data_IF_972406327112
#
_entry.id   IF_972406327112
#
_cell.length_a   1.000
_cell.length_b   1.000
_cell.length_c   1.000
_cell.angle_alpha   90.00
_cell.angle_beta   90.00
_cell.angle_gamma   90.00
#
_symmetry.space_group_name_H-M   'P 1'
#
loop_
_entity.id
_entity.type
_entity.pdbx_description
1 polymer ?
#
# COMPACT_ATOMS: atom_id res chain seq x y z
N UNK A 1 2.82 13.07 5.42
CA UNK A 1 2.50 14.62 4.56
C UNK A 1 3.23 13.91 2.89
N UNK A 2 4.46 13.85 2.58
CA UNK A 2 4.84 13.75 1.35
C UNK A 2 4.33 12.45 0.94
N UNK A 3 4.80 11.18 1.58
CA UNK A 3 4.21 9.64 0.73
C UNK A 3 3.07 9.35 0.53
N UNK A 4 2.30 10.39 1.25
CA UNK A 4 0.75 9.87 1.25
C UNK A 4 0.31 10.87 0.32
N UNK A 5 0.91 11.80 -0.02
CA UNK A 5 0.36 12.64 -0.97
C UNK A 5 0.79 12.24 -2.40
N UNK A 6 1.79 11.75 -2.47
CA UNK A 6 2.07 11.17 -3.95
C UNK A 6 1.79 9.67 -4.28
N UNK A 7 1.42 8.93 -2.81
CA UNK A 7 1.32 7.63 -3.40
C UNK A 7 -0.77 8.26 -3.53
N UNK A 8 -1.39 9.11 -3.39
CA UNK A 8 -2.82 9.97 -3.64
C UNK A 8 -2.46 10.05 -4.96
N UNK A 9 -1.35 10.86 -5.35
CA UNK A 9 -1.12 11.26 -6.68
C UNK A 9 -1.05 10.05 -7.91
N UNK A 10 -0.64 8.98 -7.28
CA UNK A 10 -0.75 7.61 -8.26
C UNK A 10 -1.40 6.94 -8.19
N UNK A 11 -3.01 7.23 -7.40
CA UNK A 11 -3.93 5.83 -7.23
C UNK A 11 -4.83 7.08 -8.17
N UNK A 12 -4.91 8.46 -8.08
CA UNK A 12 -5.62 9.27 -8.74
C UNK A 12 -5.09 9.49 -10.49
N UNK A 13 -3.74 9.18 -10.76
CA UNK A 13 -3.63 9.17 -12.05
C UNK A 13 -3.80 7.48 -12.60
N UNK A 14 -3.94 6.53 -11.62
CA UNK A 14 -4.24 5.22 -12.48
C UNK A 14 -6.02 4.92 -11.86
N UNK A 15 -6.98 5.97 -11.42
CA UNK A 15 -8.27 6.26 -11.93
C UNK A 15 -8.50 5.30 -10.93
N UNK A 16 -7.84 5.28 -9.32
CA UNK A 16 -8.53 4.70 -8.20
C UNK A 16 -8.34 5.54 -7.60
N UNK A 17 -8.37 6.91 -7.62
CA UNK A 17 -9.07 8.00 -6.90
C UNK A 17 -9.64 9.08 -7.81
N UNK A 18 -10.29 10.24 -6.57
CA UNK A 18 -10.75 10.92 -7.46
C UNK A 18 -9.95 12.20 -8.59
N UNK A 19 -9.97 12.26 -10.11
CA UNK A 19 -9.29 13.46 -10.44
C UNK A 19 -8.78 14.30 -9.70
N UNK A 20 -9.41 15.15 -9.13
CA UNK A 20 -8.92 16.58 -8.24
C UNK A 20 -7.77 16.03 -7.77
N UNK A 21 -7.53 14.56 -7.36
CA UNK A 21 -6.13 14.65 -6.54
C UNK A 21 -4.85 14.54 -7.10
N UNK A 22 -4.98 14.43 -8.50
CA UNK A 22 -4.06 13.93 -9.47
C UNK A 22 -3.49 15.13 -10.06
N UNK A 23 -4.34 16.50 -9.55
CA UNK A 23 -3.89 17.61 -9.98
C UNK A 23 -2.78 18.47 -9.01
N UNK A 24 -1.41 18.57 -10.25
CA UNK A 24 0.01 19.12 -9.51
C UNK A 24 0.22 20.57 -9.66
N UNK A 25 0.72 21.36 -9.49
CA UNK A 25 1.37 22.90 -9.47
C UNK A 25 2.14 22.80 -10.19
N UNK A 26 2.82 24.18 -10.72
CA UNK A 26 4.41 24.47 -11.35
C UNK A 26 5.22 23.39 -11.52
N UNK A 27 5.56 23.47 -10.00
CA UNK A 27 6.94 22.55 -9.52
C UNK A 27 6.63 21.16 -9.34
N UNK A 28 5.23 21.07 -9.48
CA UNK A 28 5.38 19.14 -10.07
C UNK A 28 5.11 18.53 -8.31
N UNK A 29 4.33 19.55 -7.70
CA UNK A 29 3.73 19.08 -6.27
C UNK A 29 2.15 18.64 -6.15
N UNK A 30 1.61 17.79 -5.95
CA UNK A 30 0.23 17.66 -5.79
C UNK A 30 -0.54 18.24 -4.39
N UNK A 31 -0.70 19.33 -5.05
CA UNK A 31 -0.92 20.63 -3.61
C UNK A 31 -2.11 19.77 -3.16
N UNK A 32 -3.34 19.50 -4.02
CA UNK A 32 -4.67 18.92 -3.67
C UNK A 32 -4.17 17.47 -2.73
N UNK A 33 -3.85 17.00 -2.59
CA UNK A 33 -3.31 15.55 -2.14
C UNK A 33 -2.60 15.91 -0.27
N UNK A 34 -1.73 17.26 -0.83
CA UNK A 34 -1.00 17.81 0.33
C UNK A 34 -2.16 17.76 1.36
N UNK A 35 -3.59 19.38 0.67
CA UNK A 35 -4.27 19.60 1.43
C UNK A 35 -5.46 18.92 2.16
N UNK A 36 -4.92 17.65 1.42
CA UNK A 36 -6.31 16.68 1.99
C UNK A 36 -5.67 15.81 3.46
N UNK A 37 -4.18 15.49 2.92
CA UNK A 37 -3.28 15.04 4.23
C UNK A 37 -3.39 15.75 4.86
N UNK A 38 -3.27 17.06 5.17
CA UNK A 38 -2.83 18.06 6.20
C UNK A 38 -4.21 18.49 7.36
N UNK A 39 -5.20 18.07 6.29
CA UNK A 39 -6.81 18.23 6.79
C UNK A 39 -6.91 16.82 7.74
N UNK A 40 -6.67 16.03 7.62
CA UNK A 40 -6.79 14.87 8.41
C UNK A 40 -5.69 14.53 9.51
N UNK A 41 -4.71 15.01 9.54
CA UNK A 41 -3.50 15.53 10.57
C UNK A 41 -4.02 16.02 11.31
N UNK A 42 -4.73 17.18 10.54
CA UNK A 42 -5.58 18.14 11.66
C UNK A 42 -6.17 17.80 12.58
N UNK A 43 -7.25 16.89 11.73
CA UNK A 43 -8.60 16.79 12.77
C UNK A 43 -7.82 15.76 13.91
N UNK A 44 -6.83 14.49 13.61
CA UNK A 44 -6.02 13.90 14.15
C UNK A 44 -5.40 14.58 15.56
N UNK A 45 -4.95 15.84 15.49
CA UNK A 45 -4.28 16.80 16.29
C UNK A 45 -5.51 17.21 17.22
N UNK A 46 -6.82 17.61 16.71
CA UNK A 46 -7.90 17.68 17.23
C UNK A 46 -8.66 17.31 18.55
N UNK A 47 -8.58 15.58 17.87
CA UNK A 47 -9.02 14.62 18.69
C UNK A 47 -7.87 14.69 20.13
N UNK A 48 -6.55 15.01 19.94
CA UNK A 48 -5.61 14.66 21.02
C UNK A 48 -6.31 15.74 22.04
N UNK A 49 -7.12 17.00 21.67
CA UNK A 49 -7.20 18.23 22.70
C UNK A 49 -7.80 17.48 23.87
N UNK A 50 -8.66 16.34 23.79
CA UNK A 50 -9.80 15.78 24.49
C UNK A 50 -9.11 14.70 26.06
N UNK A 51 -8.27 14.21 24.84
CA UNK A 51 -7.49 12.98 25.51
C UNK A 51 -6.39 12.51 24.73
N UNK A 52 -4.74 12.83 24.96
CA UNK A 52 -4.13 12.56 24.17
C UNK A 52 -3.73 11.09 24.05
N UNK A 53 -4.17 10.26 26.06
CA UNK A 53 -3.57 8.76 25.67
C UNK A 53 -5.04 8.43 24.95
N UNK A 54 -5.49 8.26 25.12
CA UNK A 54 -6.42 7.35 24.28
C UNK A 54 -6.69 7.63 22.69
N UNK A 55 -6.62 9.21 22.41
CA UNK A 55 -6.30 9.00 21.30
C UNK A 55 -5.18 8.27 20.56
N UNK A 56 -3.77 8.44 21.20
CA UNK A 56 -3.11 7.43 21.07
C UNK A 56 -2.65 6.53 20.97
N UNK A 57 -3.85 5.60 21.66
CA UNK A 57 -4.28 3.93 21.70
C UNK A 57 -4.86 3.83 20.05
N UNK A 58 -5.95 4.89 20.32
CA UNK A 58 -6.93 4.85 18.69
C UNK A 58 -5.93 5.09 17.65
N UNK A 59 -4.59 6.17 17.51
CA UNK A 59 -4.06 6.04 16.08
C UNK A 59 -3.15 4.90 16.39
N UNK A 60 -2.95 4.21 17.21
CA UNK A 60 -1.65 3.35 16.88
C UNK A 60 -2.26 1.75 16.64
N UNK A 61 -3.74 1.53 16.99
CA UNK A 61 -4.88 0.72 16.53
C UNK A 61 -4.82 0.84 14.68
N UNK A 62 -5.11 2.13 14.68
CA UNK A 62 -5.83 2.25 13.36
C UNK A 62 -4.49 2.24 12.31
N UNK A 63 -3.64 2.71 12.94
CA UNK A 63 -1.92 2.25 11.74
C UNK A 63 -1.68 1.42 11.97
N UNK A 64 -2.04 0.30 12.64
CA UNK A 64 -1.33 -1.10 13.28
C UNK A 64 -2.36 -1.88 11.74
N UNK A 65 -3.59 -2.04 12.13
CA UNK A 65 -4.94 -2.74 11.49
C UNK A 65 -4.05 -2.31 9.83
N UNK A 66 -3.97 -0.69 9.90
CA UNK A 66 -4.18 -0.43 8.47
C UNK A 66 -2.71 -1.28 7.73
N UNK A 67 -1.75 -1.19 8.28
CA UNK A 67 -0.57 -1.98 8.14
C UNK A 67 -0.64 -3.49 7.44
N UNK A 68 -1.01 -3.97 8.42
CA UNK A 68 -1.02 -5.32 7.94
C UNK A 68 -2.21 -5.58 7.07
N UNK A 69 -3.36 -4.91 6.74
CA UNK A 69 -4.38 -5.16 5.79
C UNK A 69 -3.47 -4.86 4.28
N UNK A 70 -2.24 -3.90 4.42
CA UNK A 70 -1.82 -3.52 3.23
C UNK A 70 -0.88 -4.55 3.47
N UNK A 71 -0.58 -5.73 3.59
CA UNK A 71 0.84 -6.27 3.87
C UNK A 71 0.34 -7.48 3.20
N UNK A 72 -0.81 -8.26 4.13
CA UNK A 72 -1.95 -8.56 3.48
C UNK A 72 -2.24 -8.82 2.18
N UNK A 73 -2.77 -7.58 1.36
CA UNK A 73 -2.95 -7.37 0.45
C UNK A 73 -1.69 -7.47 -0.44
N UNK A 74 -0.41 -7.13 -0.46
CA UNK A 74 0.49 -7.34 -0.96
C UNK A 74 1.04 -8.73 -1.42
N UNK A 75 0.97 -9.39 0.05
CA UNK A 75 1.19 -10.94 -0.20
C UNK A 75 0.38 -11.63 -0.99
N UNK A 76 -1.47 -10.99 -1.18
CA UNK A 76 -2.45 -11.82 -1.86
C UNK A 76 -2.40 -11.17 -3.03
N UNK A 77 -1.69 -10.36 -3.73
CA UNK A 77 -1.73 -9.70 -5.00
C UNK A 77 -0.58 -10.22 -5.88
N UNK A 78 0.69 -10.69 -4.77
CA UNK A 78 1.78 -11.13 -5.41
C UNK A 78 1.89 -12.95 -6.07
N UNK A 79 0.59 -13.51 -4.97
CA UNK A 79 0.53 -14.79 -5.25
C UNK A 79 -0.72 -14.51 -6.66
N UNK A 80 -1.92 -13.93 -6.44
CA UNK A 80 -2.66 -13.42 -7.59
C UNK A 80 -1.89 -13.22 -9.03
N UNK A 81 -0.80 -12.35 -9.03
CA UNK A 81 0.56 -11.88 -9.85
C UNK A 81 0.85 -13.22 -10.81
N UNK A 82 1.70 -13.85 -9.59
CA UNK A 82 2.28 -14.77 -10.07
C UNK A 82 1.38 -16.28 -11.10
N UNK A 83 0.11 -16.40 -10.18
CA UNK A 83 -0.76 -17.64 -11.08
C UNK A 83 -1.33 -17.06 -12.26
N UNK A 84 -1.74 -15.38 -12.20
CA UNK A 84 -1.88 -15.25 -13.64
C UNK A 84 -0.83 -15.62 -15.11
N UNK A 85 0.56 -15.28 -14.49
CA UNK A 85 1.29 -14.94 -15.44
C UNK A 85 2.03 -16.53 -15.37
N UNK A 86 1.79 -17.60 -14.95
CA UNK A 86 2.21 -18.89 -15.26
C UNK A 86 0.77 -19.30 -15.97
N UNK A 87 -0.80 -19.13 -15.88
CA UNK A 87 -1.67 -19.58 -16.48
C UNK A 87 -1.64 -18.60 -17.91
N UNK A 88 -1.49 -17.33 -18.63
CA UNK A 88 -0.84 -17.03 -20.03
C UNK A 88 0.26 -17.80 -20.81
N UNK A 89 0.35 -18.85 -19.86
CA UNK A 89 1.70 -19.19 -20.41
C UNK A 89 3.36 -18.56 -21.07
N UNK A 90 3.47 -17.76 -19.73
CA UNK A 90 4.42 -16.79 -19.72
C UNK A 90 5.53 -17.73 -18.84
N UNK A 91 7.36 -17.64 -19.24
CA UNK A 91 8.13 -18.19 -18.45
C UNK A 91 8.30 -16.99 -17.45
N UNK A 92 8.68 -17.89 -15.76
CA UNK A 92 9.32 -17.11 -15.14
C UNK A 92 10.10 -16.63 -15.08
N UNK A 93 11.06 -17.12 -16.23
CA UNK A 93 12.74 -16.73 -15.96
C UNK A 93 12.68 -15.20 -16.76
N UNK A 94 11.55 -14.93 -17.73
CA UNK A 94 11.40 -13.51 -18.41
C UNK A 94 11.16 -12.47 -17.10
N UNK A 95 11.04 -12.99 -15.81
CA UNK A 95 10.53 -11.78 -14.97
C UNK A 95 12.12 -11.02 -14.22
N UNK A 96 12.19 -9.73 -14.10
CA UNK A 96 13.30 -9.55 -13.77
C UNK A 96 13.80 -9.30 -12.25
N UNK A 97 12.80 -10.06 -11.55
CA UNK A 97 13.29 -10.38 -10.12
C UNK A 97 12.32 -11.80 -9.57
N UNK A 98 13.35 -12.36 -9.16
CA UNK A 98 11.98 -13.82 -8.91
C UNK A 98 12.10 -14.02 -7.46
N UNK A 99 11.13 -14.11 -6.72
CA UNK A 99 11.23 -14.35 -5.05
C UNK A 99 11.51 -15.36 -5.01
N UNK A 100 12.55 -15.51 -3.62
CA UNK A 100 13.53 -16.87 -3.20
C UNK A 100 12.81 -17.82 -2.78
N UNK A 101 11.45 -17.67 -2.14
CA UNK A 101 10.50 -18.56 -1.47
C UNK A 101 9.03 -18.55 -1.85
N UNK A 102 8.78 -18.37 -3.36
CA UNK A 102 7.50 -18.66 -3.76
C UNK A 102 6.92 -20.23 -3.90
N UNK A 103 5.73 -20.38 -3.37
CA UNK A 103 4.70 -19.50 -3.15
C UNK A 103 4.51 -19.58 -1.74
N UNK A 104 5.09 -19.72 -1.01
CA UNK A 104 5.36 -19.78 0.74
C UNK A 104 5.30 -18.27 1.37
N UNK A 105 6.61 -17.23 0.69
CA UNK A 105 6.64 -15.76 1.28
C UNK A 105 5.02 -15.66 0.88
N UNK A 106 4.26 -15.10 -0.53
CA UNK A 106 2.95 -14.56 -0.37
C UNK A 106 1.64 -14.83 0.73
N UNK A 107 1.86 -16.65 0.99
CA UNK A 107 1.10 -16.76 1.92
C UNK A 107 0.76 -16.96 3.73
N UNK A 108 2.55 -17.12 3.91
CA UNK A 108 2.86 -16.60 4.65
C UNK A 108 2.76 -15.39 5.47
N UNK A 109 3.14 -14.36 4.19
CA UNK A 109 2.80 -12.79 4.64
C UNK A 109 1.04 -12.30 4.65
N UNK A 110 0.67 -13.26 4.39
CA UNK A 110 -1.27 -13.39 4.30
C UNK A 110 -1.54 -13.51 5.64
N UNK A 111 -1.26 -14.99 6.16
CA UNK A 111 -1.29 -15.60 7.25
C UNK A 111 -1.15 -14.76 8.52
N UNK A 112 0.13 -14.60 8.39
CA UNK A 112 0.98 -13.31 9.72
C UNK A 112 0.38 -12.49 9.78
N UNK A 113 -0.02 -11.89 9.10
CA UNK A 113 -0.61 -10.66 8.97
C UNK A 113 -2.07 -10.47 9.49
N UNK A 114 -2.74 -11.82 9.33
CA UNK A 114 -4.20 -11.83 9.32
C UNK A 114 -4.09 -12.26 11.33
N UNK A 115 -2.83 -13.22 11.67
CA UNK A 115 -2.97 -13.51 12.99
C UNK A 115 -2.81 -12.59 13.69
N UNK A 116 -1.55 -11.53 12.94
CA UNK A 116 -1.14 -10.27 13.99
C UNK A 116 -2.64 -9.32 14.33
N UNK A 117 -3.58 -9.38 12.96
CA UNK A 117 -4.29 -8.65 13.32
C UNK A 117 -5.49 -9.14 14.40
N UNK A 118 -5.31 -10.31 14.59
CA UNK A 118 -6.50 -11.07 15.42
C UNK A 118 -5.66 -11.03 16.99
N UNK A 119 -4.76 -11.21 16.81
CA UNK A 119 -3.49 -11.22 18.05
C UNK A 119 -3.53 -9.39 19.09
N UNK A 120 -3.54 -8.65 18.61
CA UNK A 120 -3.51 -7.20 18.73
C UNK A 120 -4.50 -7.01 19.93
N UNK A 121 -5.74 -7.85 19.41
CA UNK A 121 -7.51 -7.56 20.26
C UNK A 121 -7.41 -8.94 21.71
N UNK A 122 -5.84 -9.51 21.62
CA UNK A 122 -6.58 -10.37 22.71
C UNK A 122 -6.78 -10.01 24.24
N UNK A 123 -6.02 -9.06 24.10
CA UNK A 123 -6.65 -8.35 25.89
C UNK A 123 -8.09 -8.38 25.85
N UNK A 124 -9.09 -7.59 25.17
CA UNK A 124 -10.67 -7.86 25.27
C UNK A 124 -10.81 -8.67 25.23
N UNK A 125 -10.46 -9.79 25.51
CA UNK A 125 -11.34 -11.42 25.61
C UNK A 125 -11.21 -11.90 27.12
N UNK A 126 -9.56 -11.40 27.49
CA UNK A 126 -9.31 -11.98 28.95
C UNK A 126 -9.18 -10.83 30.29
N UNK A 127 -9.60 -11.25 31.55
CA UNK A 127 -10.26 -11.94 31.86
C UNK A 127 -12.19 -12.16 31.34
N UNK A 128 -12.73 -11.20 31.17
CA UNK A 128 -14.00 -11.15 30.79
C UNK A 128 -14.15 -10.24 29.38
N UNK A 129 -14.98 -10.21 28.85
CA UNK A 129 -15.17 -9.90 27.10
C UNK A 129 -15.20 -8.34 27.31
N UNK A 130 -14.59 -7.20 27.09
CA UNK A 130 -14.28 -5.60 27.43
C UNK A 130 -14.76 -5.17 26.10
N UNK A 131 -16.13 -4.39 25.79
CA UNK A 131 -16.79 -4.47 24.57
C UNK A 131 -15.60 -3.15 23.88
N UNK A 132 -15.43 -2.29 25.01
CA UNK A 132 -14.53 -1.36 24.64
C UNK A 132 -13.15 -1.39 24.61
N UNK A 133 -12.73 -2.54 24.77
CA UNK A 133 -11.53 -2.40 24.22
C UNK A 133 -10.97 -3.32 22.78
N UNK A 134 -12.16 -4.30 22.67
CA UNK A 134 -12.51 -4.26 21.86
C UNK A 134 -13.05 -4.05 20.55
N UNK A 135 -13.76 -2.99 20.40
CA UNK A 135 -14.00 -1.99 19.46
C UNK A 135 -12.48 -1.01 19.19
N UNK A 136 -12.27 -0.41 19.82
CA UNK A 136 -10.88 -0.05 20.55
C UNK A 136 -9.40 -0.47 19.39
N UNK A 137 -9.12 -1.62 19.67
CA UNK A 137 -8.56 -2.73 19.04
C UNK A 137 -8.64 -2.90 17.44
N UNK A 138 -10.23 -2.62 17.17
CA UNK A 138 -10.21 -3.32 15.93
C UNK A 138 -10.91 -2.29 15.43
N UNK A 139 -10.60 -1.04 15.72
CA UNK A 139 -11.68 0.59 15.20
C UNK A 139 -10.59 0.59 13.86
N UNK A 140 -9.47 0.32 13.19
CA UNK A 140 -8.23 0.39 12.41
C UNK A 140 -9.49 -0.32 11.11
N UNK A 141 -10.00 -1.37 11.48
CA UNK A 141 -11.15 -2.30 10.20
C UNK A 141 -12.32 -1.22 9.88
N UNK A 142 -12.71 -0.12 10.55
CA UNK A 142 -13.41 0.57 10.18
C UNK A 142 -13.54 1.51 8.60
N UNK A 143 -11.97 2.83 8.95
CA UNK A 143 -11.66 2.83 8.15
C UNK A 143 -11.38 2.38 6.99
N UNK A 144 -11.13 1.16 7.30
CA UNK A 144 -10.63 0.53 5.96
C UNK A 144 -11.64 -0.06 5.48
N UNK A 145 -13.11 -0.74 5.77
CA UNK A 145 -14.16 -0.88 5.06
C UNK A 145 -14.84 0.04 4.28
N UNK A 146 -15.03 1.48 4.95
CA UNK A 146 -15.19 2.79 4.41
C UNK A 146 -15.23 3.01 3.04
N UNK A 147 -13.47 3.12 3.44
CA UNK A 147 -12.76 3.28 2.13
C UNK A 147 -13.05 2.46 1.00
N UNK A 148 -13.05 1.07 1.29
CA UNK A 148 -12.82 0.20 0.16
C UNK A 148 -14.34 0.65 -0.35
N UNK A 149 -15.31 0.00 0.14
CA UNK A 149 -16.56 0.59 -0.47
C UNK A 149 -17.31 1.72 -0.68
N UNK A 150 -16.45 2.92 -0.69
CA UNK A 150 -16.76 4.12 -1.16
C UNK A 150 -15.55 3.76 -2.61
N UNK A 151 -14.52 3.61 -2.57
CA UNK A 151 -13.93 2.78 -3.69
C UNK A 151 -14.69 2.17 -4.85
N UNK A 152 -15.36 1.08 -4.09
CA UNK A 152 -15.88 0.26 -4.79
C UNK A 152 -17.46 0.56 -5.79
N UNK A 153 -17.96 1.66 -4.60
CA UNK A 153 -19.32 2.32 -4.84
C UNK A 153 -18.76 3.12 -6.39
N UNK A 154 -17.55 3.54 -6.41
CA UNK A 154 -17.53 4.84 -7.44
C UNK A 154 -16.71 4.35 -8.43
N UNK A 155 -15.95 3.67 -8.36
CA UNK A 155 -15.07 2.91 -9.20
C UNK A 155 -16.12 2.01 -9.84
N UNK A 156 -16.82 0.72 -9.33
CA UNK A 156 -17.72 -0.46 -9.84
C UNK A 156 -16.92 -1.15 -10.40
N UNK A 157 -15.01 -1.02 -10.52
CA UNK A 157 -14.82 -2.33 -11.16
C UNK A 157 -14.56 -3.50 -10.64
N UNK A 158 -14.43 -4.30 -11.45
CA UNK A 158 -14.71 -5.78 -10.90
C UNK A 158 -13.17 -6.54 -10.90
N UNK A 159 -13.44 -7.65 -10.28
CA UNK A 159 -12.23 -8.31 -10.00
C UNK A 159 -11.71 -9.01 -11.35
N UNK A 160 -10.38 -8.50 -11.83
CA UNK A 160 -9.96 -9.01 -13.41
C UNK A 160 -9.87 -10.23 -13.48
N UNK A 161 -10.10 -11.04 -14.30
CA UNK A 161 -9.77 -12.76 -14.15
C UNK A 161 -8.27 -12.67 -14.68
N UNK A 162 -7.98 -13.82 -13.94
CA UNK A 162 -6.17 -14.29 -14.47
C UNK A 162 -5.75 -14.26 -15.75
N UNK A 163 -6.83 -14.46 -16.24
CA UNK A 163 -6.61 -15.05 -18.01
C UNK A 163 -6.32 -13.48 -18.74
N UNK A 164 -7.07 -12.22 -17.73
CA UNK A 164 -7.48 -10.74 -18.63
C UNK A 164 -6.22 -10.19 -17.49
N UNK A 165 -5.52 -10.23 -16.68
CA UNK A 165 -4.40 -9.72 -16.45
C UNK A 165 -3.07 -8.93 -17.09
N UNK A 166 -3.37 -7.97 -17.50
CA UNK A 166 -2.57 -6.94 -18.20
C UNK A 166 -1.27 -6.92 -17.61
N UNK A 167 -0.04 -7.81 -18.60
CA UNK A 167 1.39 -7.63 -17.89
C UNK A 167 2.07 -6.42 -19.60
N UNK A 168 1.59 -6.31 -20.30
CA UNK A 168 2.34 -5.30 -21.79
C UNK A 168 2.60 -3.80 -21.25
N UNK A 169 1.59 -3.26 -20.15
CA UNK A 169 1.28 -1.99 -20.13
C UNK A 169 2.24 -1.46 -19.04
N UNK A 170 3.47 -0.95 -19.46
CA UNK A 170 4.02 -0.51 -18.45
C UNK A 170 5.82 -1.01 -17.81
N UNK A 171 5.80 -2.40 -18.96
CA UNK A 171 6.38 -3.42 -18.37
C UNK A 171 8.06 -3.07 -18.72
N UNK A 172 8.73 -2.88 -17.40
CA UNK A 172 10.55 -2.49 -17.43
C UNK A 172 11.00 -3.98 -17.73
N UNK A 173 11.19 -4.04 -18.76
CA UNK A 173 12.06 -5.52 -19.44
C UNK A 173 13.41 -5.20 -18.91
N UNK A 174 14.18 -6.52 -18.94
CA UNK A 174 15.44 -6.64 -18.49
C UNK A 174 16.18 -6.26 -19.22
N UNK A 175 15.85 -6.09 -20.85
CA UNK A 175 17.13 -5.05 -21.11
C UNK A 175 17.07 -3.66 -21.02
N UNK A 176 15.90 -2.83 -20.50
CA UNK A 176 15.56 -1.89 -19.93
C UNK A 176 16.67 -1.41 -18.91
N UNK A 177 16.55 -2.15 -17.85
CA UNK A 177 17.20 -2.33 -16.48
C UNK A 177 18.89 -2.48 -16.90
N UNK A 178 19.10 -3.51 -18.10
CA UNK A 178 20.65 -4.18 -18.24
C UNK A 178 21.23 -2.28 -19.08
N UNK A 179 20.63 -2.04 -20.02
CA UNK A 179 20.51 -0.78 -20.65
C UNK A 179 21.22 0.34 -19.20
N UNK A 180 19.95 0.49 -18.21
CA UNK A 180 20.17 1.63 -17.37
C UNK A 180 21.31 1.29 -16.23
N UNK A 181 21.95 0.11 -16.20
CA UNK A 181 23.37 -0.28 -15.44
C UNK A 181 24.22 -0.12 -16.13
N UNK A 182 24.29 -0.12 -17.90
CA UNK A 182 25.14 0.06 -18.47
C UNK A 182 25.16 1.67 -18.88
N UNK A 183 24.32 2.73 -18.37
CA UNK A 183 24.42 3.99 -18.84
C UNK A 183 25.12 4.64 -17.16
N UNK A 184 25.08 3.80 -16.46
CA UNK A 184 25.26 4.34 -15.03
C UNK A 184 27.29 3.75 -14.79
N UNK A 185 27.22 2.87 -15.27
CA UNK A 185 28.41 2.27 -15.36
C UNK A 185 29.42 2.59 -16.36
N UNK A 186 28.89 3.52 -17.06
CA UNK A 186 29.91 4.51 -18.35
C UNK A 186 29.52 5.68 -17.65
N UNK A 187 29.56 6.22 -16.25
CA UNK A 187 29.19 7.43 -15.78
C UNK A 187 30.29 7.61 -15.20
N UNK A 188 31.34 9.03 -14.54
CA UNK A 188 32.37 9.06 -14.19
C UNK A 188 32.48 9.36 -12.65
N UNK A 189 33.30 8.91 -12.22
CA UNK A 189 33.14 8.28 -10.97
C UNK A 189 32.14 9.54 -9.74
N UNK A 190 32.61 10.28 -10.20
CA UNK A 190 32.19 11.77 -9.05
C UNK A 190 30.57 11.65 -9.40
N UNK A 191 30.08 11.28 -10.50
CA UNK A 191 28.68 11.78 -10.99
C UNK A 191 27.47 10.12 -9.85
N UNK A 192 28.38 9.23 -10.08
CA UNK A 192 28.15 7.96 -9.51
C UNK A 192 28.21 8.36 -8.09
N UNK A 193 29.31 9.04 -7.61
CA UNK A 193 28.95 8.96 -6.01
C UNK A 193 27.83 10.36 -5.42
N UNK A 194 27.64 11.46 -6.25
CA UNK A 194 26.10 12.02 -6.55
C UNK A 194 25.32 11.42 -6.44
N UNK A 195 24.96 10.21 -7.66
CA UNK A 195 23.59 9.54 -7.60
C UNK A 195 23.08 8.66 -6.72
N UNK A 196 24.23 8.48 -5.90
CA UNK A 196 24.33 7.42 -4.57
C UNK A 196 23.94 8.90 -3.24
N UNK A 197 23.82 10.12 -3.25
CA UNK A 197 23.73 10.37 -1.80
C UNK A 197 22.62 11.57 -2.15
N UNK A 198 22.40 11.62 -3.37
CA UNK A 198 21.15 12.54 -4.12
C UNK A 198 19.78 11.73 -4.45
#
# INVERSE_FOLDING_TARGET
MYTTSRTLLGLARDGNAPAFLGRVNRHGSPYWAVIVSSIIGFACVFVSIYSAEQAFVWFQAITAVSGFISWAGIGGVHVRFRRAYVRQGRSIDELPYKSVAYPFSGIFSCCLSILIVLGQGYVSFTPSFDAITFCTSYIGIVPFIVCYVLHKLITRKKLIPLEEVDFETGRVTRFDIEKDNELDENLPLWKRALNIIL
#
